data_IF_428765428545
#
_entry.id   IF_428765428545
#
_cell.length_a   1.000
_cell.length_b   1.000
_cell.length_c   1.000
_cell.angle_alpha   90.00
_cell.angle_beta   90.00
_cell.angle_gamma   90.00
#
_symmetry.space_group_name_H-M   'P 1'
#
loop_
_entity.id
_entity.type
_entity.pdbx_description
1 polymer ?
#
# COMPACT_ATOMS: atom_id res chain seq x y z
N UNK A 1 33.39 -5.40 9.80
CA UNK A 1 32.41 -6.67 8.34
C UNK A 1 31.55 -5.23 7.64
N UNK A 2 32.19 -5.36 6.34
CA UNK A 2 30.77 -3.81 5.82
C UNK A 2 29.49 -4.69 5.04
N UNK A 3 28.39 -4.52 6.05
CA UNK A 3 27.36 -5.13 4.90
C UNK A 3 27.21 -4.27 4.05
N UNK A 4 27.32 -5.53 3.01
CA UNK A 4 27.34 -4.76 1.23
C UNK A 4 25.84 -4.65 0.91
N UNK A 5 25.56 -3.36 1.41
CA UNK A 5 24.16 -3.00 0.74
C UNK A 5 23.80 -3.52 -0.60
N UNK A 6 23.12 -4.58 -1.31
CA UNK A 6 22.96 -4.85 -2.32
C UNK A 6 22.45 -4.11 -3.41
N UNK A 7 22.52 -3.54 -4.31
CA UNK A 7 21.87 -2.57 -4.99
C UNK A 7 21.01 -2.72 -5.53
N UNK A 8 19.40 -2.12 -5.56
CA UNK A 8 18.02 -2.10 -5.58
C UNK A 8 17.57 -2.01 -7.00
N UNK A 9 17.37 -2.84 -7.75
CA UNK A 9 16.83 -2.66 -9.47
C UNK A 9 15.79 -2.56 -9.28
N UNK A 10 15.08 -2.04 -10.23
CA UNK A 10 13.17 -2.04 -10.54
C UNK A 10 13.22 -2.75 -11.39
N UNK A 11 12.75 -4.07 -11.30
CA UNK A 11 11.67 -4.80 -12.34
C UNK A 11 10.85 -3.94 -13.42
N UNK A 12 11.15 -4.24 -14.90
CA UNK A 12 10.16 -3.87 -15.57
C UNK A 12 9.14 -4.88 -15.72
N UNK A 13 8.21 -4.26 -16.30
CA UNK A 13 6.55 -5.44 -16.01
C UNK A 13 5.79 -5.25 -17.49
N UNK A 14 5.80 -6.42 -17.88
CA UNK A 14 5.21 -6.08 -18.85
C UNK A 14 4.12 -5.62 -19.93
N UNK A 15 2.85 -5.77 -18.49
CA UNK A 15 1.49 -5.40 -18.56
C UNK A 15 1.13 -5.13 -17.26
N UNK A 16 0.03 -4.27 -16.75
CA UNK A 16 -0.47 -3.67 -15.92
C UNK A 16 -2.14 -3.98 -16.25
N UNK A 17 -2.93 -4.52 -15.18
CA UNK A 17 -4.39 -4.31 -15.12
C UNK A 17 -5.16 -4.15 -13.82
N UNK A 18 -5.63 -3.42 -13.82
CA UNK A 18 -6.52 -2.79 -12.90
C UNK A 18 -8.41 -3.39 -12.79
N UNK A 19 -8.34 -3.90 -11.63
CA UNK A 19 -9.87 -4.03 -11.47
C UNK A 19 -9.98 -3.62 -9.64
N UNK A 20 -11.24 -3.98 -9.45
CA UNK A 20 -12.11 -3.42 -8.11
C UNK A 20 -11.66 -2.11 -7.82
N UNK A 21 -11.96 -0.75 -9.05
CA UNK A 21 -12.14 0.16 -8.92
C UNK A 21 -10.73 0.43 -8.31
N UNK A 22 -9.88 -0.11 -8.46
CA UNK A 22 -8.60 -0.10 -8.94
C UNK A 22 -7.94 -0.29 -7.64
N UNK A 23 -8.30 -0.90 -6.71
CA UNK A 23 -7.91 -1.17 -5.55
C UNK A 23 -7.37 -2.80 -6.08
N UNK A 24 -7.47 -3.20 -7.25
CA UNK A 24 -6.46 -4.69 -7.19
C UNK A 24 -5.79 -4.47 -8.58
N UNK A 25 -4.13 -4.12 -8.40
CA UNK A 25 -3.92 -4.37 -9.33
C UNK A 25 -2.50 -5.66 -9.57
N UNK A 26 -3.07 -6.22 -11.01
CA UNK A 26 -2.06 -7.48 -11.54
C UNK A 26 -0.92 -7.08 -12.38
N UNK A 27 0.14 -7.31 -12.00
CA UNK A 27 1.09 -6.75 -13.19
C UNK A 27 1.97 -8.38 -13.54
N UNK A 28 2.08 -8.30 -14.65
CA UNK A 28 2.10 -9.30 -15.47
C UNK A 28 4.29 -9.16 -15.61
N UNK A 29 4.69 -10.34 -15.68
CA UNK A 29 6.08 -10.51 -15.86
C UNK A 29 6.91 -10.93 -17.06
N UNK A 30 8.04 -10.19 -17.41
CA UNK A 30 8.32 -10.74 -18.67
C UNK A 30 9.14 -12.28 -18.66
N UNK A 31 8.89 -12.71 -19.38
CA UNK A 31 9.91 -14.32 -19.59
C UNK A 31 11.47 -13.57 -19.09
N UNK A 32 11.84 -14.54 -18.36
CA UNK A 32 13.16 -14.72 -17.45
C UNK A 32 13.91 -13.18 -16.75
N UNK A 33 12.54 -12.60 -16.04
CA UNK A 33 12.48 -11.65 -14.99
C UNK A 33 13.62 -12.31 -13.86
N UNK A 34 14.07 -11.26 -13.20
CA UNK A 34 14.98 -11.78 -12.13
C UNK A 34 14.08 -12.36 -11.22
N UNK A 35 14.63 -13.13 -9.92
CA UNK A 35 13.73 -13.39 -8.91
C UNK A 35 13.59 -12.15 -8.25
N UNK A 36 12.00 -11.72 -7.44
CA UNK A 36 11.85 -10.51 -6.97
C UNK A 36 11.62 -10.56 -5.78
N UNK A 37 12.78 -10.00 -5.15
CA UNK A 37 13.25 -9.43 -3.92
C UNK A 37 11.81 -9.08 -3.04
N UNK A 38 10.95 -8.32 -4.11
CA UNK A 38 9.97 -7.48 -2.93
C UNK A 38 9.33 -6.15 -3.95
N UNK A 39 8.42 -5.31 -3.10
CA UNK A 39 7.92 -4.23 -4.02
C UNK A 39 7.74 -2.81 -2.92
N UNK A 40 8.19 -2.11 -3.80
CA UNK A 40 8.08 -0.82 -3.45
C UNK A 40 6.51 -0.04 -3.62
N UNK A 41 5.70 0.41 -2.17
CA UNK A 41 4.53 1.21 -2.69
C UNK A 41 4.98 2.90 -2.68
N UNK A 42 4.29 3.36 -3.36
CA UNK A 42 4.31 5.15 -3.18
C UNK A 42 3.27 5.37 -2.69
N UNK A 43 3.52 6.72 -1.91
CA UNK A 43 2.72 6.81 -1.40
C UNK A 43 0.88 6.92 -1.83
N UNK A 44 -0.01 6.67 -1.20
CA UNK A 44 -1.45 7.27 -1.52
C UNK A 44 -1.69 9.12 -1.65
N UNK A 45 -2.58 9.42 -2.62
CA UNK A 45 -3.07 10.98 -2.79
C UNK A 45 -3.63 10.86 -1.24
N UNK A 46 -3.46 12.47 -0.91
CA UNK A 46 -4.06 12.93 0.22
C UNK A 46 -5.36 12.68 0.75
N UNK A 47 -5.79 11.34 1.25
CA UNK A 47 -6.58 11.06 1.73
C UNK A 47 -6.87 11.21 3.45
N UNK A 48 -8.01 11.72 4.33
CA UNK A 48 -8.36 11.71 5.46
C UNK A 48 -9.26 10.78 5.70
N UNK A 49 -8.90 10.10 6.97
CA UNK A 49 -9.52 9.64 7.69
C UNK A 49 -11.01 10.68 7.74
N UNK A 50 -12.38 9.48 7.51
CA UNK A 50 -13.77 9.96 8.26
C UNK A 50 -13.83 10.31 9.49
N UNK A 51 -13.34 11.84 10.21
CA UNK A 51 -13.60 12.20 11.46
C UNK A 51 -15.43 12.17 11.26
N UNK A 52 -16.11 11.69 11.86
CA UNK A 52 -17.54 12.01 12.32
C UNK A 52 -17.65 12.46 13.68
N UNK A 53 -16.82 13.35 14.29
CA UNK A 53 -16.86 13.57 15.32
C UNK A 53 -16.11 15.01 15.77
N UNK A 54 -16.88 15.76 15.27
CA UNK A 54 -15.99 17.21 15.82
C UNK A 54 -16.67 17.19 17.42
N UNK A 55 -15.69 17.25 18.35
CA UNK A 55 -15.94 17.40 19.73
C UNK A 55 -17.14 18.11 19.67
N UNK A 56 -18.36 18.33 20.09
CA UNK A 56 -19.50 19.08 20.20
C UNK A 56 -18.90 20.41 21.23
N UNK A 57 -18.71 21.19 21.18
CA UNK A 57 -18.43 22.64 22.08
C UNK A 57 -19.61 23.09 22.95
N UNK A 58 -20.18 22.19 23.26
CA UNK A 58 -21.72 22.53 24.43
C UNK A 58 -21.38 21.44 25.56
N UNK A 59 -19.99 21.80 26.57
CA UNK A 59 -19.75 21.69 27.75
C UNK A 59 -19.20 22.41 28.32
N UNK A 60 -19.33 23.82 28.47
CA UNK A 60 -19.36 24.83 29.71
C UNK A 60 -20.85 24.52 30.19
N UNK A 61 -21.09 23.75 31.32
CA UNK A 61 -21.40 23.78 32.46
C UNK A 61 -20.48 22.98 33.11
N UNK A 62 -19.80 23.82 34.38
CA UNK A 62 -19.34 23.60 35.44
C UNK A 62 -20.21 22.35 36.50
N UNK A 63 -19.67 21.05 36.38
CA UNK A 63 -19.83 19.86 37.73
C UNK A 63 -18.90 19.30 38.03
N UNK A 64 -17.55 19.41 38.17
CA UNK A 64 -16.83 18.89 39.46
C UNK A 64 -17.28 17.70 39.42
N UNK A 65 -17.13 16.29 38.48
CA UNK A 65 -17.43 14.90 39.16
C UNK A 65 -16.82 13.87 38.25
N UNK A 66 -15.64 13.49 39.14
CA UNK A 66 -14.83 11.99 39.26
C UNK A 66 -14.40 12.04 38.06
N UNK A 67 -12.85 11.59 38.05
CA UNK A 67 -11.72 11.67 37.42
C UNK A 67 -11.27 10.21 37.06
N UNK A 68 -12.37 9.30 36.70
CA UNK A 68 -12.30 8.11 36.00
C UNK A 68 -12.92 7.84 35.04
N UNK A 69 -13.05 8.53 33.75
CA UNK A 69 -13.90 8.26 32.48
C UNK A 69 -13.02 8.88 31.30
N UNK A 70 -11.93 9.24 31.78
CA UNK A 70 -10.99 9.78 30.34
C UNK A 70 -9.81 8.45 29.57
N UNK A 71 -10.76 7.36 30.01
CA UNK A 71 -9.75 6.59 28.91
C UNK A 71 -10.79 5.77 27.95
N UNK A 72 -10.66 5.52 26.73
CA UNK A 72 -11.52 4.71 25.85
C UNK A 72 -12.11 5.87 24.97
N UNK A 73 -11.35 6.93 24.25
CA UNK A 73 -11.27 7.15 22.90
C UNK A 73 -10.55 7.48 22.03
N UNK A 74 -9.57 6.62 22.10
CA UNK A 74 -8.73 6.17 20.72
C UNK A 74 -9.75 5.53 20.37
N UNK A 75 -10.64 6.62 18.96
CA UNK A 75 -11.16 5.71 17.62
C UNK A 75 -9.68 4.89 17.29
N UNK A 76 -10.53 3.47 17.07
CA UNK A 76 -9.12 2.62 16.42
C UNK A 76 -9.00 3.51 14.94
N UNK A 77 -7.89 3.56 14.79
CA UNK A 77 -7.50 4.63 13.53
C UNK A 77 -7.71 3.67 12.08
N UNK A 78 -8.67 3.77 11.59
CA UNK A 78 -8.60 3.12 9.79
C UNK A 78 -7.46 2.13 9.31
N UNK A 79 -7.61 0.96 9.47
CA UNK A 79 -6.08 0.13 8.98
C UNK A 79 -6.55 -0.29 7.43
N UNK A 80 -5.26 0.09 6.69
CA UNK A 80 -4.97 -0.61 5.20
C UNK A 80 -4.31 -1.63 5.11
N UNK A 81 -4.62 -2.86 4.89
CA UNK A 81 -3.60 -4.01 4.18
C UNK A 81 -3.59 -3.96 2.83
N UNK A 82 -2.27 -4.81 2.66
CA UNK A 82 -2.18 -4.79 1.32
C UNK A 82 -1.71 -6.52 0.77
N UNK A 83 -2.61 -6.89 0.55
CA UNK A 83 -2.80 -8.45 -0.37
C UNK A 83 -1.34 -8.78 -1.10
N UNK A 84 -0.53 -9.94 -1.17
CA UNK A 84 0.43 -9.88 -2.34
C UNK A 84 -0.09 -11.32 -2.59
N UNK A 85 -0.71 -11.50 -3.88
CA UNK A 85 -0.60 -12.96 -4.55
C UNK A 85 0.50 -13.51 -5.63
N UNK A 86 1.46 -13.93 -5.21
CA UNK A 86 2.07 -14.25 -6.28
C UNK A 86 1.90 -15.75 -6.85
N UNK A 87 1.91 -15.55 -7.97
CA UNK A 87 1.89 -16.98 -9.51
C UNK A 87 2.65 -17.27 -10.03
N UNK A 88 3.95 -18.14 -9.50
CA UNK A 88 4.64 -18.64 -10.51
C UNK A 88 4.74 -19.27 -11.49
N UNK A 89 5.32 -19.62 -11.92
CA UNK A 89 5.34 -20.23 -13.21
C UNK A 89 5.01 -21.96 -13.31
N UNK A 90 4.85 -22.65 -12.00
CA UNK A 90 4.59 -23.63 -11.71
C UNK A 90 2.83 -24.11 -11.64
N UNK A 91 2.67 -23.03 -11.27
CA UNK A 91 1.03 -22.36 -11.08
C UNK A 91 0.88 -22.31 -9.21
N UNK A 92 1.96 -22.35 -8.64
CA UNK A 92 1.49 -22.27 -7.21
C UNK A 92 1.83 -21.00 -7.30
N UNK A 93 0.78 -21.00 -5.97
CA UNK A 93 0.19 -19.58 -5.34
C UNK A 93 0.67 -19.22 -3.81
N UNK A 94 1.30 -17.95 -4.04
CA UNK A 94 2.05 -17.40 -2.69
C UNK A 94 1.30 -16.73 -1.93
N UNK A 95 0.43 -16.56 -0.67
CA UNK A 95 -0.21 -15.22 -0.56
C UNK A 95 0.29 -14.79 0.63
N UNK A 96 0.75 -13.18 0.70
CA UNK A 96 0.97 -12.78 1.80
C UNK A 96 0.74 -11.61 1.97
N UNK A 97 0.15 -10.52 3.37
CA UNK A 97 -0.41 -9.76 3.68
C UNK A 97 0.53 -8.96 4.88
N UNK A 98 0.39 -7.78 3.89
CA UNK A 98 1.33 -6.48 4.46
C UNK A 98 0.51 -5.26 5.31
N UNK A 99 0.37 -4.84 6.71
CA UNK A 99 -0.25 -4.25 7.09
C UNK A 99 0.41 -2.50 6.78
N UNK A 100 -0.58 -1.83 5.97
CA UNK A 100 0.20 -0.31 5.93
C UNK A 100 0.54 0.32 7.22
N UNK A 101 1.32 0.96 7.20
CA UNK A 101 1.97 2.01 8.44
C UNK A 101 1.63 3.42 7.97
N UNK A 102 0.91 4.10 8.71
CA UNK A 102 0.26 5.42 9.03
C UNK A 102 1.94 6.33 8.49
N UNK A 103 2.27 6.29 7.52
CA UNK A 103 3.39 7.34 6.85
C UNK A 103 3.00 8.75 6.49
N UNK A 104 3.90 9.66 6.35
CA UNK A 104 3.70 10.80 5.78
C UNK A 104 3.80 10.97 4.64
N UNK A 105 2.91 12.08 3.88
CA UNK A 105 2.90 12.29 2.21
C UNK A 105 4.22 11.77 1.58
N UNK A 106 4.22 11.30 0.49
CA UNK A 106 5.93 11.37 0.16
C UNK A 106 6.86 10.41 0.45
N UNK A 107 6.65 9.69 1.77
CA UNK A 107 7.23 8.37 1.87
C UNK A 107 6.86 7.42 1.14
N UNK A 108 7.73 6.62 0.38
CA UNK A 108 7.79 4.95 -0.03
C UNK A 108 8.46 4.32 1.17
N UNK A 109 7.31 3.22 1.02
CA UNK A 109 7.50 2.22 1.90
C UNK A 109 8.23 0.80 1.22
N UNK A 110 8.94 -0.22 1.60
CA UNK A 110 9.65 -1.06 1.01
C UNK A 110 9.10 -2.37 1.94
N UNK A 111 8.89 -3.62 0.95
CA UNK A 111 8.29 -4.44 1.57
C UNK A 111 9.04 -5.90 0.99
N UNK A 112 9.65 -6.86 1.64
CA UNK A 112 10.78 -7.98 1.04
C UNK A 112 9.87 -9.40 1.25
N UNK A 113 9.54 -9.63 0.42
CA UNK A 113 9.39 -11.43 0.08
C UNK A 113 9.78 -12.11 0.96
N UNK A 114 9.35 -13.01 1.84
CA UNK A 114 10.58 -13.55 2.87
C UNK A 114 11.04 -14.91 2.17
N UNK A 115 10.57 -15.41 1.00
CA UNK A 115 10.54 -16.59 0.03
C UNK A 115 10.40 -17.14 -0.98
N UNK A 116 11.02 -16.03 -2.06
CA UNK A 116 10.59 -15.89 -3.50
C UNK A 116 11.89 -15.58 -4.28
N UNK A 117 11.80 -17.01 -4.57
CA UNK A 117 13.42 -16.99 -5.20
C UNK A 117 12.85 -17.62 -6.85
N UNK A 118 11.74 -17.97 -6.67
CA UNK A 118 11.77 -18.87 -8.32
C UNK A 118 10.60 -17.67 -9.22
N UNK A 119 10.97 -18.36 -10.14
CA UNK A 119 10.15 -17.69 -11.41
C UNK A 119 8.71 -17.08 -11.18
N UNK A 120 8.28 -15.69 -11.68
CA UNK A 120 6.43 -15.34 -11.01
C UNK A 120 6.20 -14.85 -12.12
N UNK A 121 5.25 -15.53 -12.95
CA UNK A 121 4.62 -14.83 -14.20
C UNK A 121 4.01 -13.85 -13.74
N UNK A 122 3.44 -13.77 -12.37
CA UNK A 122 2.26 -12.59 -12.07
C UNK A 122 2.36 -12.24 -10.75
N UNK A 123 1.74 -10.91 -10.26
CA UNK A 123 2.25 -10.43 -9.24
C UNK A 123 0.93 -9.88 -8.55
N UNK A 124 -0.35 -10.17 -7.91
CA UNK A 124 -1.06 -9.10 -7.82
C UNK A 124 -1.17 -8.74 -6.73
N UNK A 125 -1.41 -7.30 -6.45
CA UNK A 125 -2.04 -6.80 -5.08
C UNK A 125 -3.14 -6.70 -4.89
N UNK A 126 -3.80 -6.59 -3.50
CA UNK A 126 -5.00 -6.09 -3.50
C UNK A 126 -5.18 -5.20 -2.09
N UNK A 127 -5.31 -3.81 -2.40
CA UNK A 127 -5.86 -3.21 -0.55
C UNK A 127 -6.98 -3.51 -0.51
N UNK A 128 -7.02 -3.56 0.59
CA UNK A 128 -8.35 -4.05 1.73
C UNK A 128 -8.32 -3.48 3.24
N UNK A 129 -9.12 -3.49 3.77
CA UNK A 129 -9.08 -3.44 5.25
C UNK A 129 -10.50 -2.02 5.23
N UNK A 130 -10.08 -0.68 6.11
CA UNK A 130 -10.73 0.17 5.71
C UNK A 130 -11.25 1.06 4.95
N UNK A 131 -11.20 0.71 3.73
CA UNK A 131 -10.98 1.53 2.57
C UNK A 131 -12.22 2.36 2.39
N UNK A 132 -13.38 2.19 2.95
CA UNK A 132 -14.85 3.08 2.98
C UNK A 132 -14.56 4.22 4.22
N UNK A 133 -13.80 4.07 5.14
CA UNK A 133 -13.46 5.08 6.34
C UNK A 133 -12.36 6.18 5.64
N UNK A 134 -11.80 6.28 4.64
CA UNK A 134 -11.14 7.10 3.66
C UNK A 134 -12.15 8.04 2.69
N UNK A 135 -11.68 9.32 2.79
CA UNK A 135 -12.45 10.31 1.56
C UNK A 135 -10.84 10.67 0.80
N UNK A 136 -11.48 11.36 -0.38
CA UNK A 136 -10.26 12.24 -0.94
C UNK A 136 -10.70 13.66 -0.07
N UNK A 137 -9.26 14.70 -0.07
CA UNK A 137 -9.73 15.39 0.63
C UNK A 137 -10.04 16.49 -0.53
N UNK A 138 -12.05 16.39 -0.50
CA UNK A 138 -11.99 17.39 -1.42
C UNK A 138 -12.82 18.31 -0.37
N UNK A 139 -12.04 19.39 -0.41
CA UNK A 139 -12.23 20.91 0.04
C UNK A 139 -13.54 21.46 -0.53
N UNK A 140 -14.59 21.29 -1.36
CA UNK A 140 -15.52 21.73 -1.84
C UNK A 140 -16.61 20.32 -2.45
N UNK A 141 -17.02 19.77 -1.40
CA UNK A 141 -18.04 19.10 -1.59
C UNK A 141 -19.35 18.97 -0.12
N UNK A 142 -20.00 20.25 -0.93
CA UNK A 142 -21.15 20.84 -0.32
C UNK A 142 -21.91 19.97 0.31
N UNK A 143 -22.27 19.77 1.25
CA UNK A 143 -23.42 19.31 1.61
C UNK A 143 -24.15 17.86 1.56
N UNK A 144 -23.73 17.21 0.34
CA UNK A 144 -24.51 15.86 -0.27
C UNK A 144 -24.24 14.19 0.14
N UNK A 145 -25.07 13.52 1.44
CA UNK A 145 -24.88 12.46 1.67
C UNK A 145 -23.37 11.60 1.45
N UNK A 146 -23.26 11.71 2.66
CA UNK A 146 -21.91 10.53 3.21
C UNK A 146 -22.31 9.50 3.27
N UNK A 147 -23.87 9.10 2.75
CA UNK A 147 -24.00 7.81 2.90
C UNK A 147 -24.17 6.53 1.45
N UNK A 148 -23.53 7.29 0.55
CA UNK A 148 -22.93 6.86 -0.44
C UNK A 148 -21.93 7.47 -1.39
N UNK A 149 -20.88 7.53 -0.55
CA UNK A 149 -19.58 7.77 -1.36
C UNK A 149 -18.81 6.92 -1.68
N UNK A 150 -17.85 6.93 -3.17
CA UNK A 150 -16.98 5.77 -3.86
C UNK A 150 -15.87 5.66 -2.85
N UNK A 151 -15.13 4.71 -3.22
CA UNK A 151 -14.10 4.85 -2.76
C UNK A 151 -12.97 5.79 -2.87
N UNK A 152 -12.48 6.65 -1.96
CA UNK A 152 -11.40 7.85 -2.04
C UNK A 152 -10.62 7.32 -3.20
N UNK A 153 -10.41 8.22 -4.46
CA UNK A 153 -10.06 8.04 -5.64
C UNK A 153 -8.57 7.86 -5.15
N UNK A 154 -7.78 8.45 -4.19
CA UNK A 154 -6.55 8.55 -3.52
C UNK A 154 -5.96 7.11 -2.72
N UNK A 155 -6.81 6.40 -3.02
CA UNK A 155 -6.35 4.86 -2.41
C UNK A 155 -5.94 4.11 -3.90
N UNK A 156 -6.27 4.58 -5.28
CA UNK A 156 -5.91 3.76 -6.59
C UNK A 156 -4.44 3.47 -6.58
N UNK A 157 -4.52 1.87 -6.85
CA UNK A 157 -2.89 1.49 -6.66
C UNK A 157 -2.57 1.42 -8.06
N UNK A 158 -2.99 2.06 -9.04
CA UNK A 158 -2.66 2.73 -10.38
C UNK A 158 -1.31 3.63 -10.46
N UNK A 159 -0.23 2.70 -10.72
CA UNK A 159 1.16 3.39 -10.39
C UNK A 159 2.01 3.65 -9.57
N UNK A 160 1.35 3.18 -8.35
CA UNK A 160 1.38 3.58 -7.18
C UNK A 160 2.96 2.38 -6.81
N UNK A 161 2.69 1.16 -7.23
CA UNK A 161 3.34 -0.12 -7.03
C UNK A 161 4.73 -0.35 -8.06
N UNK A 162 5.93 -0.41 -7.19
CA UNK A 162 7.12 -0.93 -7.99
C UNK A 162 7.75 -2.23 -7.95
N UNK A 163 8.01 -3.32 -8.30
CA UNK A 163 9.06 -4.57 -7.89
C UNK A 163 10.34 -4.24 -7.95
N UNK A 164 11.20 -4.51 -7.23
CA UNK A 164 12.88 -4.73 -7.29
C UNK A 164 13.09 -6.16 -7.29
N UNK A 165 14.42 -6.16 -7.56
CA UNK A 165 15.13 -7.20 -6.95
C UNK A 165 16.32 -6.76 -6.84
N UNK A 166 16.87 -7.59 -5.84
CA UNK A 166 18.67 -6.98 -5.05
C UNK A 166 19.54 -8.10 -6.12
N UNK A 167 20.27 -7.10 -6.87
CA UNK A 167 21.42 -7.22 -7.61
C UNK A 167 22.82 -8.08 -7.17
N UNK A 168 22.80 -9.10 -7.11
CA UNK A 168 24.49 -9.46 -6.90
C UNK A 168 25.26 -9.15 -8.14
N UNK A 169 26.54 -8.44 -7.23
CA UNK A 169 27.60 -7.71 -8.34
C UNK A 169 28.18 -8.96 -9.18
N UNK A 170 27.75 -10.09 -9.45
CA UNK A 170 28.47 -10.31 -10.62
C UNK A 170 27.02 -10.88 -11.56
N UNK A 171 26.05 -10.16 -11.29
CA UNK A 171 24.86 -9.98 -12.46
C UNK A 171 24.63 -8.86 -13.45
N UNK A 172 25.42 -7.86 -12.50
CA UNK A 172 25.31 -6.46 -13.28
C UNK A 172 25.58 -5.99 -14.51
N UNK A 173 26.49 -7.21 -15.39
CA UNK A 173 26.91 -7.61 -16.80
C UNK A 173 26.21 -8.07 -17.76
N UNK A 174 24.94 -8.83 -17.22
CA UNK A 174 23.72 -9.34 -18.36
C UNK A 174 22.35 -9.22 -18.45
N UNK A 175 22.01 -7.91 -17.83
CA UNK A 175 20.60 -7.68 -18.18
C UNK A 175 20.46 -6.54 -18.57
N UNK A 176 20.60 -6.19 -19.38
CA UNK A 176 20.43 -5.41 -20.48
C UNK A 176 19.06 -4.36 -19.98
N UNK A 177 18.30 -3.90 -19.57
CA UNK A 177 17.08 -3.05 -19.58
C UNK A 177 17.46 -2.75 -17.64
N UNK A 178 17.66 -2.23 -16.62
CA UNK A 178 17.62 -2.14 -15.41
C UNK A 178 17.68 -0.83 -14.60
N UNK A 179 17.02 0.05 -14.64
CA UNK A 179 16.98 1.08 -14.55
C UNK A 179 16.99 1.20 -12.69
N UNK A 180 18.16 1.66 -11.94
CA UNK A 180 18.68 1.66 -10.61
C UNK A 180 17.18 3.17 -9.84
N UNK A 181 16.88 2.81 -9.01
CA UNK A 181 16.13 3.05 -8.17
C UNK A 181 16.46 4.23 -7.28
#
# INVERSE_FOLDING_TARGET
>A
MIEAFLPIFQIPVEAERLRDNDLVLEQYLLPNTPGIAGFRLDFFNVIRPRVTHSPSSSELVMKEFSLTHMEDRFVNPAILYIQVTVVKESGKLVMEEYRLPEVKANTALYFDFPDLQEESRCVIFRLHGDVTAFVDDISELDGSNLRNLPVASGLSLSNKIKLYYYADTYEMGKIGSLSAV
#
